data_IF_729936251033
#
_entry.id   IF_729936251033
#
_cell.length_a   1.000
_cell.length_b   1.000
_cell.length_c   1.000
_cell.angle_alpha   90.00
_cell.angle_beta   90.00
_cell.angle_gamma   90.00
#
_symmetry.space_group_name_H-M   'P 1'
#
loop_
_entity.id
_entity.type
_entity.pdbx_description
1 polymer ?
#
# COMPACT_ATOMS: atom_id res chain seq x y z
N UNK A 1 -45.40 0.11 28.29
CA UNK A 1 -45.04 1.15 27.45
C UNK A 1 -43.38 1.76 27.78
N UNK A 2 -42.75 0.96 27.27
CA UNK A 2 -40.98 1.21 27.32
C UNK A 2 -40.01 0.36 27.42
N UNK A 3 -39.32 -0.19 26.49
CA UNK A 3 -38.00 -0.06 26.66
C UNK A 3 -37.54 0.24 24.45
N UNK A 4 -37.48 1.12 24.11
CA UNK A 4 -36.94 1.15 22.75
C UNK A 4 -35.87 1.93 22.74
N UNK A 5 -35.42 2.91 24.00
CA UNK A 5 -34.66 3.45 23.67
C UNK A 5 -32.82 2.95 24.10
N UNK A 6 -32.99 1.85 24.62
CA UNK A 6 -31.27 1.62 25.21
C UNK A 6 -30.67 0.46 24.00
N UNK A 7 -31.32 0.25 22.90
CA UNK A 7 -30.54 -0.46 21.62
C UNK A 7 -29.64 0.40 20.79
N UNK A 8 -29.84 1.68 20.78
CA UNK A 8 -29.23 2.59 19.84
C UNK A 8 -28.26 3.50 20.16
N UNK A 9 -27.73 2.79 22.23
CA UNK A 9 -26.37 3.65 22.25
C UNK A 9 -25.32 2.35 22.20
N UNK A 10 -25.80 1.22 22.12
CA UNK A 10 -24.67 0.00 21.72
C UNK A 10 -23.75 0.07 20.39
N UNK A 11 -24.24 0.82 19.43
CA UNK A 11 -23.56 1.00 17.62
C UNK A 11 -22.77 1.54 17.85
N UNK A 12 -22.54 2.75 18.61
CA UNK A 12 -21.73 4.10 18.40
C UNK A 12 -20.11 3.63 18.99
N UNK A 13 -20.08 2.36 19.89
CA UNK A 13 -18.59 2.02 20.79
C UNK A 13 -18.01 1.00 19.98
N UNK A 14 -18.25 0.52 18.71
CA UNK A 14 -17.40 -0.31 17.89
C UNK A 14 -16.50 0.55 17.18
N UNK A 15 -16.47 1.62 17.07
CA UNK A 15 -15.71 2.45 15.65
C UNK A 15 -14.39 2.08 16.57
N UNK A 16 -13.57 2.26 17.70
CA UNK A 16 -12.56 2.55 18.25
C UNK A 16 -11.10 1.63 18.27
N UNK A 17 -11.71 0.10 17.89
CA UNK A 17 -10.56 -0.68 17.65
C UNK A 17 -9.79 -0.97 16.36
N UNK A 18 -8.44 0.41 16.63
CA UNK A 18 -7.13 -0.46 15.25
C UNK A 18 -6.85 -1.23 15.68
N UNK A 19 -7.42 -2.38 16.03
CA UNK A 19 -6.86 -3.75 16.27
C UNK A 19 -6.29 -4.58 15.40
N UNK A 20 -7.22 -5.46 14.14
CA UNK A 20 -6.92 -6.14 13.42
C UNK A 20 -7.48 -5.89 11.71
N UNK A 21 -7.23 -6.01 10.96
CA UNK A 21 -7.81 -6.24 9.66
C UNK A 21 -8.91 -7.01 9.87
N UNK A 22 -10.09 -6.87 8.62
CA UNK A 22 -11.05 -8.23 8.83
C UNK A 22 -10.72 -9.06 7.65
N UNK A 23 -11.46 -9.95 7.28
CA UNK A 23 -11.35 -11.20 6.19
C UNK A 23 -12.57 -9.92 5.26
N UNK A 24 -12.33 -9.98 4.18
CA UNK A 24 -12.89 -9.06 2.91
C UNK A 24 -13.18 -10.04 1.65
N UNK A 25 -13.60 -11.13 1.91
CA UNK A 25 -13.87 -12.43 0.99
C UNK A 25 -15.04 -11.74 -0.25
N UNK A 26 -15.47 -10.87 0.14
CA UNK A 26 -16.44 -10.31 -1.07
C UNK A 26 -16.35 -8.81 -1.19
N UNK A 27 -15.50 -8.16 -0.86
CA UNK A 27 -15.19 -6.69 -0.97
C UNK A 27 -14.72 -6.35 -2.42
N UNK A 28 -15.62 -5.84 -3.21
CA UNK A 28 -14.89 -5.24 -4.31
C UNK A 28 -13.48 -4.97 -4.74
N UNK A 29 -13.40 -3.43 -3.43
CA UNK A 29 -11.98 -3.63 -3.38
C UNK A 29 -10.31 -4.57 -3.42
N UNK A 30 -11.02 -6.09 -2.90
CA UNK A 30 -9.99 -7.23 -2.90
C UNK A 30 -9.74 -7.87 -4.17
N UNK A 31 -10.55 -7.17 -5.24
CA UNK A 31 -10.24 -7.81 -6.95
C UNK A 31 -9.15 -6.95 -7.14
N UNK A 32 -8.73 -5.76 -6.16
CA UNK A 32 -7.63 -5.01 -7.03
C UNK A 32 -5.85 -5.70 -6.15
N UNK A 33 -6.03 -6.52 -5.39
CA UNK A 33 -5.17 -7.13 -4.74
C UNK A 33 -5.23 -8.77 -5.36
N UNK A 34 -4.21 -8.84 -5.82
CA UNK A 34 -3.42 -10.34 -5.59
C UNK A 34 -2.31 -10.94 -5.16
N UNK A 35 -2.20 -12.17 -4.70
CA UNK A 35 -0.70 -12.44 -4.46
C UNK A 35 0.24 -12.72 -5.28
N UNK A 36 1.27 -12.29 -4.86
CA UNK A 36 2.64 -12.62 -4.87
C UNK A 36 3.45 -13.51 -4.03
N UNK A 37 4.31 -14.16 -5.12
CA UNK A 37 5.50 -15.07 -4.16
C UNK A 37 6.87 -14.94 -4.11
N UNK A 38 7.43 -15.23 -3.38
CA UNK A 38 8.95 -15.39 -3.38
C UNK A 38 9.06 -16.55 -4.15
N UNK A 39 10.25 -16.53 -5.30
CA UNK A 39 10.43 -17.61 -6.18
C UNK A 39 11.48 -18.37 -5.41
N UNK A 40 12.28 -17.94 -4.05
CA UNK A 40 13.31 -18.58 -3.54
C UNK A 40 12.58 -20.16 -2.99
N UNK A 41 13.15 -21.49 -3.50
CA UNK A 41 12.43 -22.57 -3.03
C UNK A 41 13.13 -22.97 -1.62
N UNK A 42 13.53 -22.45 -0.85
CA UNK A 42 14.07 -22.25 0.59
C UNK A 42 12.57 -21.57 1.52
N UNK A 43 12.84 -20.44 0.98
CA UNK A 43 11.77 -19.57 1.51
C UNK A 43 10.39 -19.97 1.12
N UNK A 44 10.03 -20.90 1.30
CA UNK A 44 8.67 -21.60 0.92
C UNK A 44 6.99 -20.76 1.26
N UNK A 45 7.23 -20.31 2.06
CA UNK A 45 6.08 -19.27 2.55
C UNK A 45 6.57 -17.88 2.46
N UNK A 46 7.16 -17.24 1.84
CA UNK A 46 7.63 -16.04 1.83
C UNK A 46 6.37 -15.34 0.46
N UNK A 47 5.26 -14.43 1.12
CA UNK A 47 4.24 -14.01 0.17
C UNK A 47 3.68 -12.69 0.40
N UNK A 48 3.66 -12.12 -0.36
CA UNK A 48 2.71 -10.76 -0.44
C UNK A 48 1.89 -10.72 -1.48
N UNK A 49 1.45 -9.14 -1.07
CA UNK A 49 0.27 -8.86 -2.01
C UNK A 49 0.89 -7.74 -3.19
N UNK A 50 0.10 -7.64 -4.09
CA UNK A 50 0.42 -6.75 -5.43
C UNK A 50 -0.96 -5.82 -5.96
N UNK A 51 -0.22 -5.12 -6.69
CA UNK A 51 -1.49 -4.47 -7.63
C UNK A 51 -1.01 -4.29 -8.84
N UNK A 52 -2.17 -3.87 -9.79
CA UNK A 52 -1.82 -3.70 -11.13
C UNK A 52 -1.43 -2.34 -11.65
N UNK A 53 -0.65 -2.22 -12.14
CA UNK A 53 0.42 -0.97 -12.22
C UNK A 53 -0.49 -0.22 -14.12
N UNK A 54 0.06 -1.33 -14.79
CA UNK A 54 -0.68 -0.88 -16.34
C UNK A 54 -0.90 -2.06 -17.06
N UNK A 55 -0.93 -2.31 -17.80
CA UNK A 55 -1.52 -3.67 -18.92
C UNK A 55 -0.84 -4.33 -18.75
N UNK A 56 1.02 -4.28 -18.47
CA UNK A 56 2.17 -5.39 -18.69
C UNK A 56 2.77 -5.36 -17.28
N UNK A 57 2.39 -4.70 -16.13
CA UNK A 57 2.91 -4.74 -15.12
C UNK A 57 2.49 -4.48 -13.70
N UNK A 58 2.96 -5.08 -12.94
CA UNK A 58 2.24 -4.79 -11.27
C UNK A 58 3.53 -4.43 -10.52
N UNK A 59 2.78 -3.84 -9.64
CA UNK A 59 3.67 -3.55 -8.12
C UNK A 59 3.55 -4.05 -7.07
N UNK A 60 4.71 -4.17 -6.97
CA UNK A 60 4.64 -4.88 -4.72
C UNK A 60 5.93 -4.16 -3.89
N UNK A 61 6.32 -4.89 -3.32
CA UNK A 61 6.99 -4.07 -2.23
C UNK A 61 8.63 -4.71 -2.62
N UNK A 62 9.90 -4.06 -2.63
CA UNK A 62 11.35 -4.68 -2.67
C UNK A 62 11.43 -5.35 -1.36
N UNK A 63 11.36 -5.29 0.09
CA UNK A 63 11.89 -6.71 0.28
C UNK A 63 10.93 -7.62 0.44
N UNK A 64 10.14 -8.15 -0.41
CA UNK A 64 9.77 -9.32 -0.86
C UNK A 64 10.72 -10.16 -2.06
N UNK A 65 11.90 -10.57 -1.81
CA UNK A 65 12.36 -10.97 -2.67
C UNK A 65 12.37 -12.44 -3.94
N UNK A 66 13.08 -11.92 -4.97
CA UNK A 66 12.99 -13.28 -5.79
C UNK A 66 12.05 -13.15 -5.88
N UNK A 67 11.02 -12.02 -6.79
CA UNK A 67 9.71 -12.08 -7.56
C UNK A 67 9.63 -12.37 -8.86
N UNK A 68 8.88 -13.63 -9.13
CA UNK A 68 9.40 -13.81 -10.69
C UNK A 68 8.86 -12.70 -11.55
N UNK A 69 9.80 -12.45 -12.67
CA UNK A 69 9.54 -11.28 -13.57
C UNK A 69 9.81 -10.05 -12.87
N UNK A 70 10.50 -9.79 -11.75
CA UNK A 70 11.24 -8.46 -11.47
C UNK A 70 12.10 -7.87 -12.72
N UNK A 71 11.76 -6.81 -12.74
CA UNK A 71 12.90 -6.52 -13.70
C UNK A 71 13.46 -5.27 -13.18
N UNK A 72 12.89 -4.18 -12.42
CA UNK A 72 13.30 -3.53 -11.31
C UNK A 72 12.90 -2.78 -10.23
N UNK A 73 13.65 -2.71 -9.11
CA UNK A 73 13.51 -2.51 -8.17
C UNK A 73 14.31 -1.15 -7.44
N UNK A 74 13.34 -0.05 -7.26
CA UNK A 74 13.39 1.25 -7.00
C UNK A 74 14.00 1.93 -5.82
N UNK A 75 14.02 3.01 -5.84
CA UNK A 75 14.27 3.56 -4.53
C UNK A 75 12.88 3.91 -3.30
N UNK A 76 13.13 3.34 -2.03
CA UNK A 76 12.04 2.88 -1.74
C UNK A 76 12.06 1.61 -1.65
N UNK A 77 10.80 1.14 -1.30
CA UNK A 77 10.34 -0.14 -0.99
C UNK A 77 9.35 -0.84 -2.26
N UNK A 78 9.90 -0.38 -3.10
CA UNK A 78 8.99 -0.97 -4.43
C UNK A 78 9.95 -1.70 -5.89
N UNK A 79 8.83 -2.76 -6.02
CA UNK A 79 9.34 -3.29 -7.27
C UNK A 79 8.37 -3.12 -8.46
N UNK A 80 9.15 -3.41 -9.69
CA UNK A 80 8.36 -3.89 -10.76
C UNK A 80 8.35 -5.17 -11.37
N UNK A 81 7.21 -6.23 -11.76
CA UNK A 81 7.48 -6.81 -12.18
C UNK A 81 6.51 -7.38 -13.24
N UNK A 82 6.79 -8.41 -14.43
CA UNK A 82 6.51 -8.24 -15.40
C UNK A 82 4.66 -8.98 -15.19
N UNK A 83 3.61 -8.81 -15.42
CA UNK A 83 2.63 -8.82 -15.02
C UNK A 83 1.49 -8.73 -16.16
N UNK A 84 0.65 -9.80 -17.07
CA UNK A 84 -0.43 -8.93 -17.58
C UNK A 84 -1.64 -8.68 -17.11
N UNK A 85 -2.10 -7.66 -17.30
CA UNK A 85 -3.40 -7.33 -16.63
C UNK A 85 -4.36 -8.26 -17.48
N UNK A 86 -5.64 -8.95 -16.13
CA UNK A 86 -6.87 -9.78 -16.84
C UNK A 86 -7.96 -8.89 -16.50
N UNK A 87 -7.85 -7.85 -15.80
CA UNK A 87 -8.77 -7.00 -15.45
C UNK A 87 -8.47 -5.87 -15.91
N UNK A 88 -9.85 -5.16 -15.77
CA UNK A 88 -9.85 -3.20 -15.71
C UNK A 88 -8.37 -2.94 -14.68
N UNK A 89 -7.82 -1.79 -15.33
CA UNK A 89 -6.54 -1.36 -14.86
C UNK A 89 -7.48 -0.21 -13.35
N UNK A 90 -6.42 -0.49 -12.40
CA UNK A 90 -7.01 0.66 -10.94
C UNK A 90 -6.89 1.85 -11.75
N UNK A 91 -7.61 2.96 -10.54
CA UNK A 91 -7.62 4.27 -11.49
C UNK A 91 -6.35 4.74 -10.21
N UNK A 92 -5.52 5.27 -10.30
CA UNK A 92 -4.37 5.57 -9.57
C UNK A 92 -4.30 7.43 -9.20
N UNK A 93 -4.58 7.94 -7.84
CA UNK A 93 -4.05 9.09 -7.31
C UNK A 93 -3.26 9.63 -6.14
N UNK A 94 -2.96 11.09 -6.05
CA UNK A 94 -2.29 10.81 -4.98
C UNK A 94 -3.52 10.90 -3.85
N UNK A 95 -2.82 10.34 -2.36
CA UNK A 95 -3.81 10.84 -1.28
C UNK A 95 -3.52 12.03 -0.93
N UNK A 96 -4.96 12.21 0.03
CA UNK A 96 -5.19 13.65 0.88
C UNK A 96 -5.24 13.51 2.15
N UNK A 97 -4.34 13.94 3.02
CA UNK A 97 -4.58 13.72 4.39
C UNK A 97 -5.93 13.93 5.17
N UNK A 98 -5.78 12.89 6.28
CA UNK A 98 -7.44 13.06 6.75
C UNK A 98 -8.55 11.93 5.88
N UNK A 99 -8.40 12.00 4.30
CA UNK A 99 -9.17 10.79 3.83
C UNK A 99 -9.57 9.44 4.32
N UNK A 100 -10.35 8.73 4.40
CA UNK A 100 -10.59 7.75 4.41
C UNK A 100 -9.72 6.57 3.45
N UNK A 101 -9.11 5.92 4.17
CA UNK A 101 -7.89 4.80 3.71
C UNK A 101 -8.51 3.33 4.01
N UNK A 102 -8.27 2.17 2.97
CA UNK A 102 -8.54 0.54 3.13
C UNK A 102 -7.62 0.09 2.68
N UNK A 103 -7.07 -0.41 3.20
CA UNK A 103 -5.42 -1.29 2.80
C UNK A 103 -6.11 -2.17 2.85
N UNK A 104 -5.67 -2.99 1.83
CA UNK A 104 -6.30 -4.75 1.05
C UNK A 104 -5.08 -5.08 0.60
N UNK A 105 -4.66 -6.71 0.75
CA UNK A 105 -4.22 -7.38 0.63
C UNK A 105 -4.37 -9.24 1.27
N UNK A 106 -3.46 -9.61 1.61
CA UNK A 106 -3.35 -11.31 1.93
C UNK A 106 -2.74 -11.24 3.14
N UNK A 107 -3.31 -12.12 4.49
CA UNK A 107 -2.14 -12.58 5.29
C UNK A 107 -1.44 -13.49 4.97
N UNK A 108 -0.64 -14.19 5.79
CA UNK A 108 0.31 -15.25 5.28
C UNK A 108 -0.47 -16.50 5.21
N UNK A 109 -1.57 -16.76 5.29
CA UNK A 109 -3.00 -17.95 5.21
C UNK A 109 -3.28 -18.02 4.05
N UNK A 110 -2.99 -16.87 3.03
CA UNK A 110 -3.74 -16.57 2.16
C UNK A 110 -5.51 -16.33 2.01
N UNK A 111 -5.79 -15.45 2.90
CA UNK A 111 -6.89 -15.12 3.54
C UNK A 111 -7.03 -13.66 3.18
N UNK A 112 -7.68 -13.35 2.00
CA UNK A 112 -7.97 -12.05 1.81
C UNK A 112 -8.31 -11.04 3.20
N UNK A 113 -7.52 -9.66 3.28
CA UNK A 113 -8.00 -8.64 4.42
C UNK A 113 -8.13 -7.41 4.03
N UNK A 114 -8.62 -6.95 4.91
CA UNK A 114 -8.81 -5.36 4.53
C UNK A 114 -8.38 -4.67 5.99
N UNK A 115 -7.89 -3.60 5.89
CA UNK A 115 -8.06 -2.92 7.21
C UNK A 115 -8.05 -1.36 7.30
N UNK A 116 -9.60 -0.48 7.73
CA UNK A 116 -9.98 0.64 7.43
C UNK A 116 -9.55 1.63 7.76
N UNK A 117 -8.94 2.77 7.60
CA UNK A 117 -8.98 3.57 8.46
C UNK A 117 -8.18 4.95 7.64
N UNK A 118 -7.83 6.17 8.29
CA UNK A 118 -7.76 7.64 7.75
C UNK A 118 -6.35 7.87 7.75
N UNK A 119 -6.30 8.81 6.57
CA UNK A 119 -4.10 9.34 6.26
C UNK A 119 -4.45 9.71 7.07
N UNK A 120 -3.20 9.81 7.82
CA UNK A 120 -2.40 10.81 8.43
C UNK A 120 -1.79 12.01 7.91
N UNK A 121 -1.64 13.05 8.26
CA UNK A 121 -0.89 14.43 7.82
C UNK A 121 0.65 13.72 7.59
N UNK A 122 1.13 12.86 8.93
CA UNK A 122 2.84 12.76 9.05
C UNK A 122 3.49 11.87 8.26
N UNK A 123 4.46 12.28 7.47
CA UNK A 123 4.88 11.50 6.91
C UNK A 123 6.05 11.07 7.50
N UNK A 124 6.79 9.85 6.80
CA UNK A 124 7.83 9.02 7.12
C UNK A 124 9.17 8.44 6.77
N UNK A 125 10.10 8.60 7.37
CA UNK A 125 11.33 7.79 6.48
C UNK A 125 11.98 6.71 7.34
N UNK A 126 11.90 5.29 6.50
CA UNK A 126 11.99 3.99 6.86
C UNK A 126 13.05 3.65 7.16
N UNK A 127 14.26 4.42 5.62
CA UNK A 127 15.49 4.12 6.28
C UNK A 127 16.44 5.51 5.18
N UNK A 128 17.78 5.38 5.91
CA UNK A 128 18.22 6.92 5.16
C UNK A 128 18.89 6.08 4.12
N UNK A 129 18.78 4.91 3.51
CA UNK A 129 19.65 4.30 2.52
C UNK A 129 18.90 4.45 1.57
N UNK A 130 17.44 4.56 1.70
CA UNK A 130 15.93 4.69 1.06
C UNK A 130 16.22 5.77 -0.27
N UNK A 131 16.85 6.69 -0.08
CA UNK A 131 17.73 7.70 -1.03
C UNK A 131 16.54 9.20 -0.80
N UNK A 132 16.29 9.08 0.68
CA UNK A 132 14.99 10.27 0.82
C UNK A 132 13.96 10.13 0.61
N UNK A 133 13.79 8.48 0.35
CA UNK A 133 11.73 8.64 0.22
C UNK A 133 11.01 8.81 1.66
N UNK A 134 10.12 9.37 0.91
CA UNK A 134 9.01 9.63 2.11
C UNK A 134 7.99 8.68 2.41
N UNK A 135 7.40 8.11 2.79
CA UNK A 135 6.08 7.19 2.85
C UNK A 135 5.13 7.96 3.72
N UNK A 136 3.29 7.68 3.19
CA UNK A 136 2.45 8.31 3.87
C UNK A 136 2.10 7.15 4.88
N UNK A 137 1.49 7.50 6.12
CA UNK A 137 1.09 6.73 7.42
C UNK A 137 -0.33 6.88 7.42
N UNK A 138 -1.03 5.95 7.87
CA UNK A 138 -2.57 5.61 8.30
C UNK A 138 -2.89 5.27 9.34
N UNK A 139 -3.35 5.23 9.91
CA UNK A 139 -4.55 4.24 11.45
C UNK A 139 -5.25 3.51 11.23
N UNK A 140 -5.43 2.66 9.78
CA UNK A 140 -5.65 1.50 9.58
C UNK A 140 -4.81 0.25 9.47
N UNK A 141 -5.43 -0.75 10.34
CA UNK A 141 -4.62 -2.06 10.90
C UNK A 141 -3.77 -2.71 9.17
N UNK A 142 -2.78 -3.14 9.43
CA UNK A 142 -2.33 -3.86 8.57
C UNK A 142 -1.58 -5.24 9.14
N UNK A 143 -1.44 -6.95 8.56
CA UNK A 143 -0.73 -7.27 8.83
C UNK A 143 0.11 -8.28 7.85
N UNK A 144 1.56 -8.61 8.48
CA UNK A 144 1.86 -9.83 7.50
C UNK A 144 1.24 -10.48 6.58
N UNK A 145 1.72 -10.12 4.87
CA UNK A 145 1.54 -10.48 3.78
C UNK A 145 0.41 -9.61 2.84
N UNK A 146 -0.02 -8.61 3.34
CA UNK A 146 -0.17 -7.74 2.69
C UNK A 146 0.55 -6.49 2.70
N UNK A 147 1.75 -6.67 2.68
CA UNK A 147 2.60 -6.06 1.89
C UNK A 147 2.47 -5.88 0.44
N UNK A 148 2.65 -4.68 -0.15
CA UNK A 148 2.57 -4.69 -1.89
C UNK A 148 0.97 -4.40 -2.35
N UNK A 149 0.08 -4.83 -1.10
CA UNK A 149 -1.38 -4.39 -1.71
C UNK A 149 -1.78 -3.20 -1.88
N UNK A 150 -2.84 -2.83 -2.90
CA UNK A 150 -3.34 -1.39 -2.39
C UNK A 150 -3.61 -1.16 -1.32
N UNK A 151 -3.67 0.16 -1.26
CA UNK A 151 -4.42 1.60 -0.93
C UNK A 151 -5.39 2.05 -1.13
N UNK A 152 -6.59 1.72 -0.79
CA UNK A 152 -7.42 2.52 -1.62
C UNK A 152 -8.36 3.87 -1.17
N UNK A 153 -8.48 4.75 -2.04
CA UNK A 153 -9.53 5.50 -0.94
C UNK A 153 -10.70 5.40 -1.24
N UNK A 154 -11.88 6.50 -0.81
CA UNK A 154 -13.21 5.91 -0.97
C UNK A 154 -13.89 6.05 -2.15
N UNK A 155 -13.36 6.99 -3.15
CA UNK A 155 -13.71 6.69 -4.78
C UNK A 155 -13.09 4.96 -5.56
N UNK A 156 -12.10 4.05 -4.48
CA UNK A 156 -11.99 3.31 -5.53
C UNK A 156 -10.57 3.32 -5.92
N UNK A 157 -9.67 4.44 -5.59
CA UNK A 157 -8.70 5.12 -6.34
C UNK A 157 -7.45 4.63 -5.42
N UNK A 158 -6.50 3.90 -6.33
CA UNK A 158 -5.08 3.27 -5.45
C UNK A 158 -4.42 4.46 -5.06
N UNK A 159 -3.56 4.97 -4.16
CA UNK A 159 -3.36 6.09 -3.54
C UNK A 159 -1.59 5.20 -3.03
N UNK A 160 -1.41 4.25 -2.99
CA UNK A 160 -0.78 3.39 -2.79
C UNK A 160 -0.34 1.96 -2.48
N UNK A 161 0.87 1.82 -1.80
CA UNK A 161 0.99 0.48 -1.66
C UNK A 161 0.82 0.57 -0.24
N UNK A 162 0.60 -0.97 0.48
CA UNK A 162 1.08 -1.54 2.16
C UNK A 162 2.53 -1.60 1.84
N UNK A 163 2.97 -1.16 2.84
CA UNK A 163 4.83 -1.16 3.35
C UNK A 163 5.22 -1.96 4.33
N UNK A 164 4.67 -1.24 5.55
CA UNK A 164 4.94 -1.41 6.82
C UNK A 164 4.40 -1.43 7.72
N UNK A 165 3.95 -2.02 9.15
CA UNK A 165 3.51 -1.15 10.19
C UNK A 165 4.69 -0.51 11.31
N UNK A 166 4.23 0.48 12.23
CA UNK A 166 4.94 0.12 13.60
C UNK A 166 3.57 0.28 14.19
N UNK A 167 3.96 -0.65 15.82
CA UNK A 167 3.43 -0.93 16.80
C UNK A 167 3.86 0.02 17.63
N UNK A 168 2.82 0.16 18.73
CA UNK A 168 2.70 1.47 19.57
C UNK A 168 4.46 1.25 19.93
N UNK A 169 4.87 0.38 20.27
CA UNK A 169 6.27 0.42 21.21
C UNK A 169 7.59 0.92 20.01
N UNK A 170 7.02 0.92 19.16
CA UNK A 170 7.97 1.00 17.80
C UNK A 170 7.75 2.48 17.66
N UNK A 171 6.30 3.33 18.41
CA UNK A 171 5.65 5.05 17.83
C UNK A 171 6.69 5.46 19.50
N UNK A 172 6.52 4.98 20.47
CA UNK A 172 7.51 5.33 21.68
C UNK A 172 8.72 5.57 21.33
N UNK A 173 9.44 4.31 21.05
CA UNK A 173 10.84 4.62 19.99
C UNK A 173 11.14 5.85 19.51
N UNK A 174 10.51 5.81 18.33
CA UNK A 174 11.04 7.01 17.28
C UNK A 174 10.29 8.13 18.15
N UNK A 175 9.67 8.71 19.14
CA UNK A 175 9.83 10.14 19.72
C UNK A 175 8.80 10.94 18.94
N UNK A 176 7.73 10.30 17.88
CA UNK A 176 7.08 11.45 17.34
C UNK A 176 5.99 11.60 17.99
N UNK A 177 5.73 12.92 18.20
CA UNK A 177 4.57 13.34 19.03
C UNK A 177 3.27 13.58 18.04
N UNK A 178 3.67 13.88 16.34
CA UNK A 178 2.59 13.87 15.55
C UNK A 178 2.10 12.06 15.27
N UNK A 179 2.60 11.57 15.67
CA UNK A 179 2.07 10.17 15.63
C UNK A 179 1.88 9.68 17.13
N UNK A 180 1.97 10.29 18.14
CA UNK A 180 1.70 9.71 19.40
C UNK A 180 0.58 9.63 19.75
N UNK A 181 -0.51 8.39 20.56
CA UNK A 181 -1.40 8.09 20.85
C UNK A 181 -2.08 7.20 20.11
N UNK A 182 -1.45 6.57 18.73
CA UNK A 182 -1.69 5.65 18.06
C UNK A 182 -1.39 4.28 18.22
N UNK A 183 -2.09 3.60 18.48
CA UNK A 183 -1.87 1.88 18.80
C UNK A 183 -1.04 0.98 17.85
N UNK A 184 -1.47 1.35 16.76
CA UNK A 184 -0.56 0.64 15.84
C UNK A 184 -1.01 1.82 14.07
N UNK A 185 0.33 2.65 13.52
CA UNK A 185 -0.13 2.88 12.82
C UNK A 185 0.59 2.01 11.21
N UNK A 186 0.31 1.90 10.12
CA UNK A 186 0.20 1.38 8.63
C UNK A 186 1.24 2.38 8.11
N UNK A 187 1.88 2.10 6.86
CA UNK A 187 3.34 3.08 6.31
C UNK A 187 2.85 2.08 5.07
N UNK A 188 2.61 3.16 3.96
CA UNK A 188 2.50 2.72 2.41
C UNK A 188 3.30 3.33 1.84
N UNK A 189 3.76 2.93 0.27
CA UNK A 189 4.66 4.23 -0.48
C UNK A 189 3.45 4.89 -1.24
N UNK A 190 3.64 6.01 -1.56
CA UNK A 190 2.39 6.59 -1.77
C UNK A 190 2.32 6.58 -3.48
N UNK A 191 1.23 6.95 -3.90
CA UNK A 191 1.71 7.23 -5.67
C UNK A 191 2.43 7.18 -6.24
N UNK A 192 2.98 8.78 -6.15
CA UNK A 192 3.81 9.81 -6.69
C UNK A 192 4.93 9.25 -6.37
N UNK A 193 5.44 8.56 -5.33
CA UNK A 193 6.64 7.83 -5.19
C UNK A 193 7.13 6.69 -6.16
N UNK A 194 5.68 5.86 -6.44
CA UNK A 194 5.82 4.48 -7.40
C UNK A 194 5.61 5.59 -8.84
N UNK A 195 5.10 6.47 -9.26
CA UNK A 195 5.00 6.96 -10.31
C UNK A 195 6.75 8.03 -10.67
N UNK A 196 7.66 8.13 -9.69
CA UNK A 196 8.64 8.77 -10.10
C UNK A 196 9.64 7.39 -10.20
N UNK A 197 9.61 6.47 -9.65
CA UNK A 197 10.31 5.13 -9.51
C UNK A 197 9.80 4.32 -11.24
N UNK A 198 8.49 4.29 -11.32
CA UNK A 198 8.41 3.85 -12.74
C UNK A 198 8.82 5.06 -14.17
N UNK A 199 8.89 6.30 -13.99
CA UNK A 199 9.02 7.05 -15.11
C UNK A 199 10.89 6.78 -14.91
N UNK A 200 11.40 6.47 -14.04
CA UNK A 200 13.00 5.98 -14.21
C UNK A 200 13.24 4.51 -14.49
N UNK A 201 12.21 3.62 -14.23
CA UNK A 201 12.72 2.39 -15.16
C UNK A 201 12.37 2.79 -16.88
N UNK A 202 10.69 3.14 -16.88
CA UNK A 202 10.86 3.32 -18.55
C UNK A 202 12.11 4.41 -18.85
N UNK A 203 12.60 5.01 -18.30
CA UNK A 203 13.99 5.87 -18.84
C UNK A 203 14.89 4.65 -19.38
N UNK A 204 15.25 3.93 -18.41
CA UNK A 204 15.94 3.02 -18.63
C UNK A 204 16.21 1.92 -19.70
N UNK A 205 14.20 1.43 -19.67
CA UNK A 205 14.29 0.93 -20.87
C UNK A 205 14.55 0.94 -22.09
N UNK A 206 13.75 2.62 -22.08
CA UNK A 206 13.92 3.61 -23.44
C UNK A 206 15.69 3.29 -23.70
N UNK A 207 16.56 3.72 -22.66
CA UNK A 207 17.96 3.37 -23.09
C UNK A 207 18.37 2.45 -24.09
N UNK A 208 17.90 1.19 -23.03
CA UNK A 208 18.42 -0.44 -23.33
C UNK A 208 18.30 -0.64 -24.76
N UNK A 209 16.83 -0.19 -25.74
CA UNK A 209 16.07 -0.11 -27.00
C UNK A 209 16.73 0.79 -27.85
N UNK A 210 17.88 1.61 -27.34
CA UNK A 210 17.79 3.12 -28.33
C UNK A 210 16.81 3.88 -28.78
N UNK A 211 15.57 3.70 -28.06
CA UNK A 211 14.72 4.41 -28.60
C UNK A 211 14.91 6.02 -27.86
N UNK A 212 14.76 7.32 -28.61
CA UNK A 212 14.79 9.00 -27.77
C UNK A 212 13.97 8.81 -26.73
N UNK A 213 14.30 9.46 -25.65
CA UNK A 213 13.78 9.24 -24.34
C UNK A 213 12.35 10.18 -24.46
N UNK A 214 11.45 9.33 -23.90
CA UNK A 214 9.73 9.80 -23.72
C UNK A 214 9.94 11.12 -23.08
N UNK A 215 9.32 11.80 -23.83
CA UNK A 215 9.01 13.32 -23.57
C UNK A 215 8.79 13.19 -21.99
N UNK A 216 9.03 13.94 -20.99
CA UNK A 216 8.77 13.90 -19.62
C UNK A 216 7.35 14.99 -19.73
N UNK A 217 6.35 14.11 -19.69
CA UNK A 217 5.12 14.64 -19.30
C UNK A 217 5.25 15.96 -17.93
N UNK A 218 4.63 17.14 -18.23
CA UNK A 218 4.79 17.79 -17.10
C UNK A 218 4.02 17.15 -15.96
N UNK A 219 4.78 17.06 -14.91
CA UNK A 219 4.35 16.72 -13.33
C UNK A 219 3.03 18.49 -13.23
N UNK A 220 1.96 17.56 -13.38
CA UNK A 220 0.80 18.84 -12.65
C UNK A 220 1.14 19.47 -11.69
N UNK A 221 1.19 20.83 -11.66
CA UNK A 221 1.25 21.91 -10.87
C UNK A 221 -0.11 21.76 -9.90
N UNK A 222 -0.08 21.38 -8.40
CA UNK A 222 -0.96 21.25 -7.21
C UNK A 222 -0.80 22.28 -6.99
N UNK A 223 -1.99 23.56 -7.56
CA UNK A 223 -2.38 24.44 -6.85
C UNK A 223 -3.24 24.12 -5.63
#
# INVERSE_FOLDING_TARGET
MRPLKSLLAASVLLSGCNGMPVASYKDPAQEQAFVVHSGCPLALMLMGSAVQWNEDYAVTVKHLPFVSGSEYQGRGDVQFFRHKADKALPAWRNFRPGESLTAVGFNAFYLPMQGQGQALSALVRLDAKDGGVMYGTHDGPTVVGMSGGPVLAADGSVVGINVANLSRRDLESIKRADLSGHQQISIFLPYLQIQREWQRFATQQAHLKGVPNPVHLPIASID
#
